data_IF_914499528700
#
_entry.id   IF_914499528700
#
_cell.length_a   1.000
_cell.length_b   1.000
_cell.length_c   1.000
_cell.angle_alpha   90.00
_cell.angle_beta   90.00
_cell.angle_gamma   90.00
#
_symmetry.space_group_name_H-M   'P 1'
#
loop_
_entity.id
_entity.type
_entity.pdbx_description
1 polymer ?
#
# COMPACT_ATOMS: atom_id res chain seq x y z
N UNK A 1 16.37 -16.80 -0.39
CA UNK A 1 15.22 -16.20 -1.71
C UNK A 1 14.42 -15.63 -1.01
N UNK A 2 13.82 -14.22 -1.79
CA UNK A 2 12.91 -13.33 -0.93
C UNK A 2 11.66 -13.73 -1.80
N UNK A 3 10.99 -13.12 -0.39
CA UNK A 3 9.29 -13.22 -1.01
C UNK A 3 8.83 -11.96 -0.46
N UNK A 4 8.24 -11.53 -1.72
CA UNK A 4 7.72 -10.08 -1.34
C UNK A 4 6.06 -10.28 -1.68
N UNK A 5 5.51 -9.63 -0.71
CA UNK A 5 3.51 -9.51 -0.71
C UNK A 5 3.65 -8.01 -0.78
N UNK A 6 2.36 -8.04 -1.71
CA UNK A 6 2.66 -6.44 -1.92
C UNK A 6 0.96 -6.31 -1.93
N UNK A 7 0.56 -5.12 -1.55
CA UNK A 7 -0.94 -4.44 -1.72
C UNK A 7 -1.46 -3.66 -2.09
N UNK A 8 -2.34 -3.73 -2.91
CA UNK A 8 -2.72 -2.66 -3.61
C UNK A 8 -2.16 -2.91 -5.15
N UNK A 9 -1.55 -3.75 -6.00
CA UNK A 9 -1.27 -4.10 -7.04
C UNK A 9 -1.92 -3.66 -8.31
N UNK A 10 -3.07 -3.16 -8.01
CA UNK A 10 -4.44 -3.04 -9.32
C UNK A 10 -3.89 -1.75 -10.61
N UNK A 11 -2.68 -0.73 -9.76
CA UNK A 11 -2.87 0.66 -10.13
C UNK A 11 -2.00 1.07 -9.84
N UNK A 12 -1.01 2.18 -10.74
CA UNK A 12 -0.04 3.05 -9.95
C UNK A 12 1.36 2.44 -9.46
N UNK A 13 1.49 3.03 -7.85
CA UNK A 13 2.98 2.54 -7.86
C UNK A 13 3.00 1.14 -7.53
N UNK A 14 2.06 0.37 -6.66
CA UNK A 14 1.85 -1.20 -6.47
C UNK A 14 1.86 -1.89 -8.00
N UNK A 15 1.06 -1.52 -9.05
CA UNK A 15 1.33 -2.28 -10.64
C UNK A 15 2.91 -1.73 -11.00
N UNK A 16 3.45 -0.53 -10.66
CA UNK A 16 4.87 -0.58 -11.54
C UNK A 16 5.82 -1.70 -10.44
N UNK A 17 5.75 -1.55 -8.93
CA UNK A 17 6.71 -2.79 -8.18
C UNK A 17 6.52 -3.96 -9.00
N UNK A 18 5.15 -3.94 -8.91
CA UNK A 18 5.21 -5.71 -9.19
C UNK A 18 6.01 -5.94 -11.03
N UNK A 19 5.29 -5.12 -11.53
CA UNK A 19 6.28 -5.17 -13.32
C UNK A 19 7.89 -5.19 -12.98
N UNK A 20 8.37 -4.17 -12.25
CA UNK A 20 10.02 -4.07 -12.37
C UNK A 20 10.15 -5.20 -11.03
N UNK A 21 9.71 -6.08 -10.18
CA UNK A 21 9.82 -6.42 -9.53
C UNK A 21 10.09 -8.44 -10.33
N UNK A 22 9.63 -8.76 -11.17
CA UNK A 22 9.04 -9.57 -12.04
C UNK A 22 10.31 -9.91 -13.08
N UNK A 23 10.37 -8.30 -13.63
CA UNK A 23 11.71 -8.37 -14.32
C UNK A 23 13.02 -8.55 -13.56
N UNK A 24 12.79 -8.54 -12.36
CA UNK A 24 14.18 -8.99 -11.60
C UNK A 24 14.23 -10.24 -11.03
N UNK A 25 12.72 -11.40 -11.59
CA UNK A 25 13.48 -12.52 -11.12
C UNK A 25 12.40 -12.37 -9.26
N UNK A 26 11.84 -11.77 -9.22
CA UNK A 26 11.24 -12.12 -7.50
C UNK A 26 10.08 -12.76 -7.75
N UNK A 27 10.25 -13.23 -6.66
CA UNK A 27 8.52 -14.07 -6.49
C UNK A 27 7.56 -13.18 -5.54
N UNK A 28 6.30 -12.66 -6.28
CA UNK A 28 5.39 -12.12 -5.08
C UNK A 28 4.37 -12.32 -5.22
N UNK A 29 3.77 -12.22 -4.50
CA UNK A 29 2.36 -12.23 -4.28
C UNK A 29 1.41 -10.66 -3.72
N UNK A 30 0.63 -10.96 -4.59
CA UNK A 30 0.15 -9.33 -5.38
C UNK A 30 -1.02 -10.03 -4.91
N UNK A 31 -1.40 -8.80 -3.79
CA UNK A 31 -2.90 -8.92 -3.35
C UNK A 31 -3.61 -7.85 -4.00
N UNK A 32 -4.94 -7.77 -4.19
CA UNK A 32 -5.89 -6.47 -5.26
C UNK A 32 -7.10 -6.89 -5.57
N UNK A 33 -8.13 -5.96 -5.87
CA UNK A 33 -9.31 -6.20 -6.20
C UNK A 33 -9.63 -6.94 -7.82
N UNK A 34 -8.91 -6.09 -8.52
CA UNK A 34 -8.30 -6.69 -9.74
C UNK A 34 -7.02 -6.28 -10.21
N UNK A 35 -7.15 -6.73 -11.41
CA UNK A 35 -5.39 -7.25 -11.71
C UNK A 35 -5.36 -6.73 -13.51
N UNK A 36 -4.18 -5.88 -13.76
CA UNK A 36 -4.19 -5.47 -15.34
C UNK A 36 -3.97 -7.38 -16.50
N UNK A 37 -4.17 -7.00 -17.31
CA UNK A 37 -4.26 -8.22 -18.26
C UNK A 37 -3.21 -9.00 -18.32
N UNK A 38 -1.38 -7.67 -18.47
CA UNK A 38 -0.15 -8.51 -17.80
C UNK A 38 -0.47 -9.16 -17.04
N UNK A 39 -0.57 -9.03 -15.65
CA UNK A 39 -0.66 -9.23 -14.19
C UNK A 39 -0.81 -11.32 -14.40
N UNK A 40 -2.42 -11.00 -14.93
CA UNK A 40 -3.22 -12.39 -15.12
C UNK A 40 -2.22 -12.96 -16.40
N UNK A 41 -1.86 -12.72 -16.89
CA UNK A 41 -0.83 -13.74 -18.34
C UNK A 41 -0.06 -14.27 -17.36
N UNK A 42 1.32 -13.16 -16.81
CA UNK A 42 2.00 -13.48 -16.06
C UNK A 42 1.57 -14.73 -14.45
N UNK A 43 1.05 -14.55 -14.31
CA UNK A 43 0.20 -15.22 -12.75
C UNK A 43 0.12 -16.45 -13.52
N UNK A 44 -0.71 -16.97 -14.80
CA UNK A 44 -1.00 -18.04 -15.64
C UNK A 44 0.48 -18.84 -16.07
N UNK A 45 1.20 -17.81 -16.78
CA UNK A 45 2.19 -18.37 -16.95
C UNK A 45 3.31 -19.15 -16.50
N UNK A 46 3.53 -18.08 -15.17
CA UNK A 46 4.28 -17.99 -14.39
C UNK A 46 4.22 -18.46 -12.88
N UNK A 47 3.33 -19.05 -12.36
CA UNK A 47 2.90 -18.86 -11.12
C UNK A 47 4.04 -18.67 -10.10
N UNK A 48 5.53 -19.43 -10.12
CA UNK A 48 6.22 -19.34 -9.07
C UNK A 48 6.60 -17.77 -8.81
N UNK A 49 6.78 -17.28 -9.75
CA UNK A 49 7.00 -15.60 -10.00
C UNK A 49 5.74 -14.77 -9.68
N UNK A 50 4.87 -14.77 -9.88
CA UNK A 50 3.51 -13.89 -9.59
C UNK A 50 2.43 -14.68 -9.43
N UNK A 51 1.55 -14.64 -8.23
CA UNK A 51 0.98 -14.72 -7.84
C UNK A 51 -0.74 -14.06 -7.39
N UNK A 52 -1.53 -14.02 -7.77
CA UNK A 52 -2.43 -12.65 -7.53
C UNK A 52 -3.52 -13.63 -6.53
N UNK A 53 -3.82 -12.90 -5.31
CA UNK A 53 -5.04 -12.78 -4.80
C UNK A 53 -5.84 -11.83 -4.75
N UNK A 54 -7.08 -12.05 -5.01
CA UNK A 54 -8.85 -11.00 -5.77
C UNK A 54 -8.86 -11.10 -4.62
N UNK A 55 -8.71 -9.79 -3.32
CA UNK A 55 -9.49 -9.46 -2.06
C UNK A 55 -9.61 -7.77 -1.96
N UNK A 56 -10.61 -7.43 -1.27
CA UNK A 56 -10.91 -6.25 -1.10
C UNK A 56 -10.26 -6.08 0.43
N UNK A 57 -9.45 -5.02 0.50
CA UNK A 57 -9.25 -4.72 2.28
C UNK A 57 -9.64 -4.20 2.91
N UNK A 58 -11.08 -3.35 2.09
CA UNK A 58 -11.84 -3.06 3.04
C UNK A 58 -12.98 -3.85 3.78
N UNK A 59 -12.64 -5.40 3.78
CA UNK A 59 -13.27 -6.61 4.11
C UNK A 59 -12.97 -7.09 5.26
N UNK A 60 -12.63 -6.48 6.34
CA UNK A 60 -11.88 -7.13 7.61
C UNK A 60 -12.31 -8.50 7.94
N UNK A 61 -13.71 -8.45 7.80
CA UNK A 61 -14.46 -9.91 8.25
C UNK A 61 -14.33 -10.93 7.81
N UNK A 62 -13.65 -10.88 6.31
CA UNK A 62 -13.29 -11.91 5.78
C UNK A 62 -11.85 -12.07 5.65
N UNK A 63 -11.13 -11.46 6.46
CA UNK A 63 -9.86 -11.90 6.84
C UNK A 63 -9.43 -13.01 6.81
N UNK A 64 -10.17 -14.15 7.83
CA UNK A 64 -9.82 -15.34 7.26
C UNK A 64 -10.11 -16.29 6.12
N UNK A 65 -10.53 -15.73 5.39
CA UNK A 65 -10.54 -15.97 4.14
C UNK A 65 -9.05 -15.47 3.03
N UNK A 66 -8.64 -14.46 3.19
CA UNK A 66 -7.33 -14.03 3.25
C UNK A 66 -6.23 -15.07 3.39
N UNK A 67 -6.25 -15.06 4.94
CA UNK A 67 -4.86 -15.98 5.90
C UNK A 67 -4.97 -17.12 4.97
N UNK A 68 -6.55 -18.31 5.06
CA UNK A 68 -6.23 -19.46 4.10
C UNK A 68 -5.37 -19.45 2.71
N UNK A 69 -5.90 -18.15 1.83
CA UNK A 69 -5.33 -18.24 0.59
C UNK A 69 -3.76 -17.93 0.69
N UNK A 70 -3.00 -16.69 1.87
CA UNK A 70 -1.97 -17.19 1.85
C UNK A 70 -1.00 -17.96 2.35
N UNK A 71 -1.76 -19.13 3.81
CA UNK A 71 -1.23 -19.99 3.72
C UNK A 71 -0.99 -20.89 3.11
N UNK A 72 -1.90 -20.78 1.95
CA UNK A 72 -1.65 -22.11 0.80
C UNK A 72 -0.29 -21.75 -0.07
N UNK A 73 0.12 -20.47 -0.06
CA UNK A 73 1.01 -19.33 -1.30
C UNK A 73 2.19 -19.13 -0.67
N UNK A 74 2.24 -19.06 0.81
CA UNK A 74 3.66 -19.12 1.79
C UNK A 74 3.98 -19.89 2.12
N UNK A 75 5.58 -20.58 1.62
CA UNK A 75 6.24 -21.98 1.75
C UNK A 75 7.23 -21.67 2.41
N UNK A 76 7.22 -22.22 3.88
CA UNK A 76 8.64 -22.42 4.64
C UNK A 76 9.97 -22.04 3.43
N UNK A 77 10.31 -22.03 2.88
CA UNK A 77 11.21 -21.82 1.87
C UNK A 77 12.21 -20.39 1.56
N UNK A 78 11.03 -19.12 2.18
CA UNK A 78 11.93 -17.92 1.86
C UNK A 78 12.68 -17.88 2.91
N UNK A 79 14.04 -17.62 2.66
CA UNK A 79 14.81 -16.78 3.76
C UNK A 79 14.42 -15.50 3.94
N UNK A 80 13.88 -14.47 3.40
CA UNK A 80 13.15 -13.51 4.03
C UNK A 80 11.89 -12.90 3.57
N UNK A 81 10.98 -12.15 4.13
CA UNK A 81 9.47 -11.61 3.23
C UNK A 81 9.37 -10.42 3.56
N UNK A 82 9.43 -10.05 2.46
CA UNK A 82 8.97 -8.73 2.44
C UNK A 82 7.61 -8.21 1.96
N UNK A 83 7.03 -7.46 2.80
CA UNK A 83 5.87 -7.14 3.29
C UNK A 83 5.84 -5.51 2.43
N UNK A 84 4.77 -5.14 1.69
CA UNK A 84 5.00 -3.91 1.20
C UNK A 84 3.85 -3.73 1.24
N UNK A 85 3.66 -2.63 2.21
CA UNK A 85 2.26 -1.93 2.40
C UNK A 85 1.99 -0.95 1.96
N UNK A 86 1.19 -0.99 0.44
CA UNK A 86 0.87 -0.07 -0.47
C UNK A 86 -0.13 0.31 -0.39
N UNK A 87 -0.87 -0.11 -0.39
CA UNK A 87 -2.86 0.05 -0.61
C UNK A 87 -2.70 1.28 0.12
N UNK A 88 -3.98 2.32 -0.60
CA UNK A 88 -4.23 3.22 0.45
C UNK A 88 -5.11 4.10 -0.53
N UNK A 89 -6.30 4.41 0.47
CA UNK A 89 -7.30 5.48 0.04
C UNK A 89 -7.12 6.64 1.03
N UNK A 90 -7.84 7.64 0.03
CA UNK A 90 -7.86 9.43 0.40
C UNK A 90 -9.23 9.49 0.71
N UNK A 91 -10.07 9.24 -0.08
CA UNK A 91 -11.37 9.34 0.27
C UNK A 91 -11.98 8.65 1.80
N UNK A 92 -12.90 9.40 2.08
CA UNK A 92 -13.42 10.69 1.92
C UNK A 92 -12.58 11.78 2.06
N UNK A 93 -12.35 12.82 1.15
CA UNK A 93 -11.80 14.49 1.09
C UNK A 93 -13.40 15.19 1.53
N UNK A 94 -12.93 15.81 3.27
CA UNK A 94 -13.94 16.46 3.35
C UNK A 94 -13.97 16.73 4.95
N UNK A 95 -14.07 18.09 5.24
CA UNK A 95 -13.95 18.67 6.58
C UNK A 95 -14.88 17.34 7.85
N UNK A 96 -13.88 17.36 8.60
CA UNK A 96 -15.33 16.32 9.62
C UNK A 96 -16.53 17.18 10.26
N UNK A 97 -17.63 16.37 9.99
CA UNK A 97 -18.90 17.50 10.33
C UNK A 97 -19.54 17.28 8.79
N UNK A 98 -19.00 17.72 7.61
CA UNK A 98 -19.20 16.71 6.43
C UNK A 98 -19.40 15.76 5.68
N UNK A 99 -18.68 14.79 6.32
CA UNK A 99 -18.49 13.33 5.66
C UNK A 99 -20.12 12.65 5.88
N UNK A 100 -20.59 12.77 4.69
CA UNK A 100 -21.89 12.04 4.28
C UNK A 100 -22.44 10.52 5.01
N UNK A 101 -21.42 9.55 4.67
CA UNK A 101 -21.62 8.54 4.88
C UNK A 101 -20.48 7.98 5.79
N UNK A 102 -21.46 6.93 7.04
CA UNK A 102 -20.25 6.62 7.94
C UNK A 102 -19.41 4.84 7.11
N UNK A 103 -19.96 4.56 6.48
CA UNK A 103 -19.26 3.37 5.47
C UNK A 103 -18.08 3.80 4.75
N UNK A 104 -17.83 5.14 4.29
CA UNK A 104 -16.61 5.68 4.21
C UNK A 104 -15.63 5.90 4.71
N UNK A 105 -16.06 6.65 6.27
CA UNK A 105 -15.08 6.48 7.64
C UNK A 105 -14.53 5.03 7.80
N UNK A 106 -15.79 3.87 7.97
CA UNK A 106 -15.03 2.55 7.94
C UNK A 106 -14.38 2.08 6.82
N UNK A 107 -14.77 2.38 5.75
CA UNK A 107 -13.68 1.89 4.55
C UNK A 107 -12.54 2.90 4.87
N UNK A 108 -12.47 3.45 4.80
CA UNK A 108 -11.14 4.43 4.93
C UNK A 108 -10.12 3.80 6.08
N UNK A 109 -10.61 3.30 7.18
CA UNK A 109 -9.61 2.90 8.46
C UNK A 109 -9.63 1.57 8.10
N UNK A 110 -10.23 0.66 7.67
CA UNK A 110 -9.91 -0.57 6.88
C UNK A 110 -8.98 -0.66 6.52
N UNK A 111 -9.54 -0.31 5.51
CA UNK A 111 -8.02 0.08 4.51
C UNK A 111 -6.81 0.84 4.71
N UNK A 112 -6.51 1.86 5.30
CA UNK A 112 -5.70 2.24 5.88
C UNK A 112 -4.97 2.33 7.05
N UNK A 113 -5.35 1.19 8.27
CA UNK A 113 -4.97 1.25 8.90
C UNK A 113 -5.50 -0.38 9.44
N UNK A 114 -6.54 -0.50 9.79
CA UNK A 114 -7.11 -2.08 10.28
C UNK A 114 -6.29 -3.13 9.64
N UNK A 115 -6.63 -3.44 8.05
CA UNK A 115 -5.98 -4.32 7.22
C UNK A 115 -4.55 -4.63 7.37
N UNK A 116 -3.54 -3.37 7.35
CA UNK A 116 -2.39 -3.36 7.44
C UNK A 116 -1.97 -3.95 9.23
N UNK A 117 -2.72 -3.74 9.92
CA UNK A 117 -2.16 -4.17 11.02
C UNK A 117 -2.65 -5.70 11.13
N UNK A 118 -3.65 -6.20 10.94
CA UNK A 118 -3.99 -7.68 11.40
C UNK A 118 -3.00 -8.35 9.78
N UNK A 119 -2.75 -7.69 8.79
CA UNK A 119 -1.74 -8.71 7.96
C UNK A 119 -0.18 -8.56 8.47
N UNK A 120 -0.01 -7.52 9.51
CA UNK A 120 1.85 -7.30 9.66
C UNK A 120 1.77 -8.62 11.05
N UNK A 121 0.47 -8.53 12.17
CA UNK A 121 0.45 -10.08 13.01
C UNK A 121 0.41 -11.09 12.46
N UNK A 122 -0.25 -11.26 11.43
CA UNK A 122 -0.33 -12.38 10.62
C UNK A 122 0.88 -12.80 10.38
N UNK A 123 1.58 -11.97 9.27
CA UNK A 123 2.94 -12.71 8.66
C UNK A 123 4.17 -12.60 9.67
N UNK A 124 3.87 -11.73 11.02
CA UNK A 124 5.11 -12.17 12.13
C UNK A 124 4.23 -13.49 12.75
N UNK A 125 3.49 -13.78 12.71
CA UNK A 125 2.99 -15.43 13.57
C UNK A 125 3.37 -16.19 12.36
N UNK A 126 3.68 -15.74 10.93
CA UNK A 126 3.44 -17.06 10.04
C UNK A 126 4.68 -17.34 9.34
N UNK A 127 5.98 -16.31 9.54
CA UNK A 127 7.28 -16.54 9.25
C UNK A 127 8.21 -16.21 10.56
N UNK A 128 8.86 -16.92 10.56
CA UNK A 128 9.80 -16.76 11.84
C UNK A 128 11.28 -16.40 11.70
N UNK A 129 11.38 -15.97 10.41
CA UNK A 129 12.39 -15.83 9.86
C UNK A 129 12.47 -14.11 9.54
N UNK A 130 13.64 -13.87 8.72
CA UNK A 130 13.80 -12.37 8.89
C UNK A 130 12.98 -11.76 8.00
N UNK A 131 12.35 -10.81 8.50
CA UNK A 131 11.44 -9.88 7.91
C UNK A 131 11.69 -8.27 7.42
N UNK A 132 10.73 -7.98 6.41
CA UNK A 132 11.28 -6.41 6.25
C UNK A 132 9.84 -6.05 5.86
N UNK A 133 9.23 -4.72 6.31
CA UNK A 133 7.80 -4.08 6.46
C UNK A 133 8.36 -2.54 5.30
N UNK A 134 8.40 -2.50 4.09
CA UNK A 134 8.00 -1.21 3.84
C UNK A 134 6.76 -0.97 3.52
N UNK A 135 6.76 0.49 4.39
CA UNK A 135 5.60 0.65 4.49
C UNK A 135 5.35 2.10 3.52
N UNK A 136 4.19 2.48 2.76
CA UNK A 136 4.45 3.56 1.72
C UNK A 136 3.50 4.34 2.63
N UNK A 137 4.09 5.55 2.86
CA UNK A 137 3.32 6.52 4.11
C UNK A 137 3.36 7.82 2.91
N UNK A 138 3.21 8.80 3.37
CA UNK A 138 3.17 10.15 2.66
C UNK A 138 3.46 11.01 3.73
N UNK A 139 3.83 12.44 3.41
CA UNK A 139 3.85 13.66 4.11
C UNK A 139 2.67 13.78 5.19
N UNK A 140 1.47 13.39 4.62
CA UNK A 140 0.16 13.25 5.27
C UNK A 140 0.13 13.03 6.61
N UNK A 141 1.59 11.87 6.78
CA UNK A 141 1.99 11.61 8.19
C UNK A 141 2.56 12.51 9.41
N UNK A 142 3.16 13.37 8.69
CA UNK A 142 3.52 14.15 9.79
C UNK A 142 2.77 15.92 9.69
N UNK A 143 1.66 16.14 8.96
CA UNK A 143 1.32 17.15 8.94
C UNK A 143 -0.47 17.03 9.24
N UNK A 144 -0.69 17.84 9.48
CA UNK A 144 -2.57 18.25 9.60
C UNK A 144 -3.34 19.09 8.45
N UNK A 145 -3.82 18.09 7.53
CA UNK A 145 -4.54 18.84 6.76
C UNK A 145 -5.54 18.96 6.44
N UNK A 146 -6.16 20.19 5.96
CA UNK A 146 -7.94 20.25 6.33
C UNK A 146 -8.46 19.66 5.27
N UNK A 147 -9.44 19.39 5.35
CA UNK A 147 -10.16 18.33 4.85
C UNK A 147 -9.86 16.87 4.50
N UNK A 148 -8.08 16.56 5.18
CA UNK A 148 -7.76 15.12 5.33
C UNK A 148 -7.51 14.74 6.35
N UNK A 149 -8.77 15.00 7.73
CA UNK A 149 -8.87 14.53 8.82
C UNK A 149 -8.30 13.13 8.85
N UNK A 150 -9.09 12.41 8.27
CA UNK A 150 -8.77 10.31 8.36
C UNK A 150 -7.29 9.88 7.91
N UNK A 151 -7.02 10.53 6.71
CA UNK A 151 -6.03 10.07 5.79
C UNK A 151 -4.68 10.45 6.48
N UNK A 152 -4.97 11.76 7.31
CA UNK A 152 -3.74 12.32 7.88
C UNK A 152 -3.89 11.58 9.43
N UNK A 153 -4.52 11.20 10.06
CA UNK A 153 -4.28 10.47 11.36
C UNK A 153 -4.17 8.69 10.93
N UNK A 154 -4.87 8.42 9.99
CA UNK A 154 -4.44 6.88 9.75
C UNK A 154 -3.28 6.26 9.05
N UNK A 155 -2.70 7.64 8.38
CA UNK A 155 -0.91 7.67 8.11
C UNK A 155 -0.24 7.85 9.03
N UNK A 156 -0.53 8.58 9.95
CA UNK A 156 0.26 8.95 11.80
C UNK A 156 0.27 7.59 12.37
N UNK A 157 -1.17 7.28 12.41
CA UNK A 157 -1.53 5.73 13.28
C UNK A 157 -0.63 4.80 12.74
N UNK A 158 -0.85 4.32 11.53
CA UNK A 158 0.32 2.82 10.99
C UNK A 158 1.43 3.13 11.08
N UNK A 159 1.99 4.25 11.04
CA UNK A 159 3.39 5.26 11.02
C UNK A 159 3.83 4.43 12.77
N UNK A 160 2.87 4.63 13.44
CA UNK A 160 3.50 4.72 14.98
C UNK A 160 3.39 3.06 15.24
N UNK A 161 2.45 2.65 15.11
CA UNK A 161 1.80 1.08 15.01
C UNK A 161 3.38 0.40 14.55
N UNK A 162 3.92 0.34 13.34
CA UNK A 162 4.91 -0.19 12.77
C UNK A 162 6.46 -0.13 13.45
N UNK A 163 6.54 1.43 13.65
CA UNK A 163 7.60 1.53 15.12
C UNK A 163 8.01 0.78 16.09
N UNK A 164 6.05 0.96 16.83
CA UNK A 164 6.23 0.23 17.98
C UNK A 164 6.82 -1.54 17.47
N UNK A 165 6.28 -2.17 16.51
CA UNK A 165 6.28 -3.71 16.08
C UNK A 165 7.84 -3.76 15.72
N UNK A 166 8.48 -2.69 15.00
CA UNK A 166 10.15 -3.09 14.88
C UNK A 166 10.76 -2.51 16.20
N UNK A 167 9.73 -2.62 17.42
CA UNK A 167 10.70 -2.34 18.43
C UNK A 167 10.96 -3.98 19.25
N UNK A 168 9.54 -4.72 18.96
CA UNK A 168 9.03 -5.23 19.74
C UNK A 168 9.83 -6.98 19.12
N UNK A 169 10.41 -6.77 18.09
CA UNK A 169 10.91 -7.95 17.02
C UNK A 169 12.40 -7.38 16.49
N UNK A 170 13.22 -8.11 16.97
CA UNK A 170 14.54 -7.82 16.45
C UNK A 170 14.64 -8.32 15.26
N UNK A 171 14.05 -9.52 13.86
CA UNK A 171 14.13 -9.76 13.01
C UNK A 171 13.56 -9.25 12.04
N UNK A 172 12.18 -7.91 12.74
CA UNK A 172 11.87 -7.13 11.53
C UNK A 172 12.54 -5.67 11.16
N UNK A 173 12.53 -5.58 10.29
CA UNK A 173 12.91 -4.15 9.77
C UNK A 173 11.73 -3.08 9.13
N UNK A 174 11.29 -2.66 9.72
CA UNK A 174 10.32 -1.41 9.14
C UNK A 174 10.87 0.09 8.65
N UNK A 175 10.56 0.20 7.06
CA UNK A 175 11.41 1.18 6.26
C UNK A 175 9.52 1.98 6.08
N UNK A 176 9.65 3.44 6.36
CA UNK A 176 8.56 4.21 5.72
C UNK A 176 8.90 5.57 4.58
N UNK A 177 8.51 5.03 3.66
CA UNK A 177 8.49 5.67 2.30
C UNK A 177 7.75 6.69 1.74
N UNK A 178 8.15 7.68 1.86
CA UNK A 178 7.04 8.89 1.11
C UNK A 178 7.44 9.11 -0.34
N UNK A 179 6.40 8.46 -1.17
CA UNK A 179 6.74 8.33 -2.45
C UNK A 179 6.53 9.66 -3.05
N UNK A 180 6.16 10.54 -2.57
CA UNK A 180 5.63 12.63 -2.59
C UNK A 180 4.38 12.36 -3.98
N UNK A 181 4.22 13.35 -4.45
CA UNK A 181 3.42 13.25 -5.41
C UNK A 181 3.01 12.59 -6.63
N UNK A 182 2.64 11.80 -6.58
CA UNK A 182 2.44 10.94 -8.23
C UNK A 182 1.20 11.02 -9.07
N UNK A 183 1.60 11.31 -10.32
CA UNK A 183 0.60 11.46 -11.15
C UNK A 183 -0.25 10.05 -10.98
N UNK A 184 -1.08 9.37 -10.27
CA UNK A 184 -2.42 8.52 -10.08
C UNK A 184 -4.10 8.89 -10.24
N UNK A 185 -4.50 7.91 -9.95
CA UNK A 185 -5.94 8.06 -9.90
C UNK A 185 -6.30 8.51 -8.79
N UNK A 186 -5.39 8.42 -7.55
CA UNK A 186 -5.96 9.18 -6.32
C UNK A 186 -5.35 10.93 -6.34
N UNK A 187 -4.12 10.98 -7.26
CA UNK A 187 -3.90 12.39 -7.46
C UNK A 187 -5.09 12.87 -8.08
N UNK A 188 -5.92 12.39 -9.04
CA UNK A 188 -6.54 12.68 -10.10
C UNK A 188 -8.23 13.08 -9.31
N UNK A 189 -8.11 12.26 -8.34
CA UNK A 189 -9.78 12.19 -7.19
C UNK A 189 -9.57 13.05 -6.20
N UNK A 190 -8.48 13.61 -5.78
CA UNK A 190 -7.94 14.85 -5.24
C UNK A 190 -8.44 16.15 -5.98
N UNK A 191 -7.84 16.16 -7.23
CA UNK A 191 -8.22 17.34 -7.73
C UNK A 191 -9.91 17.60 -8.68
N UNK A 192 -10.57 16.69 -8.31
CA UNK A 192 -11.95 16.47 -8.60
C UNK A 192 -13.00 17.03 -6.83
N UNK A 193 -12.18 17.25 -5.91
CA UNK A 193 -12.95 17.80 -4.81
C UNK A 193 -13.29 19.67 -4.90
N UNK A 194 -14.16 19.86 -4.01
CA UNK A 194 -14.35 21.24 -3.95
C UNK A 194 -13.51 21.74 -3.09
N UNK A 195 -13.03 23.42 -3.17
CA UNK A 195 -12.32 24.02 -2.45
C UNK A 195 -12.63 24.03 -0.80
N UNK A 196 -14.10 23.94 -0.75
CA UNK A 196 -14.55 23.96 0.39
C UNK A 196 -14.66 23.02 1.14
N UNK A 197 -14.58 21.52 0.93
CA UNK A 197 -13.75 20.35 1.46
C UNK A 197 -12.54 20.28 1.31
N UNK A 198 -11.53 20.84 0.48
CA UNK A 198 -10.32 21.04 0.92
C UNK A 198 -9.54 22.02 0.37
N UNK A 199 -9.36 22.68 1.56
CA UNK A 199 -8.85 24.00 0.94
C UNK A 199 -7.61 24.20 0.28
N UNK A 200 -6.47 23.24 0.17
CA UNK A 200 -5.37 23.04 -0.19
C UNK A 200 -4.94 22.22 -2.07
N UNK A 201 -6.55 22.29 -2.35
CA UNK A 201 -6.79 22.01 -3.66
C UNK A 201 -5.92 22.17 -4.56
N UNK A 202 -5.86 23.90 -4.51
CA UNK A 202 -5.05 24.52 -5.56
C UNK A 202 -3.83 24.10 -6.04
N UNK A 203 -3.17 23.89 -4.85
CA UNK A 203 -1.57 23.34 -4.63
C UNK A 203 -1.60 22.10 -5.81
N UNK A 204 -2.46 20.89 -5.49
CA UNK A 204 -2.42 20.13 -6.05
C UNK A 204 -2.69 19.90 -7.79
N UNK A 205 -3.77 21.05 -8.08
CA UNK A 205 -3.74 21.40 -9.73
C UNK A 205 -2.51 22.22 -10.16
N UNK A 206 -1.72 23.14 -8.98
CA UNK A 206 -0.54 23.08 -9.75
C UNK A 206 0.23 22.48 -9.78
N UNK A 207 0.58 21.51 -9.11
CA UNK A 207 1.28 20.35 -9.22
C UNK A 207 1.48 19.52 -10.46
N UNK A 208 -0.02 19.52 -10.94
CA UNK A 208 -0.54 19.20 -12.13
C UNK A 208 -0.02 19.70 -13.52
N UNK A 209 -0.56 20.93 -13.40
CA UNK A 209 -0.58 22.13 -14.62
C UNK A 209 1.35 22.40 -14.79
N UNK A 210 2.01 21.80 -13.55
CA UNK A 210 3.60 22.37 -13.76
C UNK A 210 4.36 21.19 -13.87
N UNK A 211 3.87 20.24 -14.13
CA UNK A 211 4.30 18.93 -14.56
C UNK A 211 5.43 18.53 -13.11
N UNK A 212 5.24 18.91 -12.14
CA UNK A 212 5.46 18.55 -11.16
C UNK A 212 5.45 16.90 -10.53
N UNK A 213 4.11 16.21 -10.94
CA UNK A 213 4.09 15.23 -10.66
C UNK A 213 5.11 13.95 -10.98
N UNK A 214 5.61 13.67 -10.13
CA UNK A 214 6.43 11.76 -10.32
C UNK A 214 5.33 10.61 -11.43
N UNK A 215 6.37 10.13 -11.79
CA UNK A 215 5.68 8.95 -12.39
C UNK A 215 5.57 7.55 -11.59
N UNK A 216 4.52 7.19 -11.51
CA UNK A 216 4.84 5.80 -10.62
C UNK A 216 5.72 4.66 -11.02
N UNK A 217 6.40 4.86 -12.20
CA UNK A 217 7.21 4.03 -12.64
C UNK A 217 8.72 4.59 -12.01
N UNK A 218 8.89 5.74 -11.98
CA UNK A 218 9.95 6.29 -11.75
C UNK A 218 10.34 5.81 -10.32
N UNK A 219 9.23 6.17 -9.73
CA UNK A 219 9.06 5.77 -8.00
C UNK A 219 9.07 5.11 -8.06
N UNK A 220 8.80 4.07 -8.41
CA UNK A 220 8.67 2.20 -8.19
C UNK A 220 10.49 1.81 -8.06
N UNK A 221 10.84 2.56 -9.58
CA UNK A 221 12.41 2.43 -9.87
C UNK A 221 13.23 2.88 -8.72
N UNK A 222 13.05 3.85 -8.02
CA UNK A 222 13.41 4.41 -7.03
C UNK A 222 13.78 3.72 -5.42
N UNK A 223 12.23 2.96 -5.27
CA UNK A 223 11.97 2.34 -4.00
C UNK A 223 12.69 0.43 -4.10
N UNK A 224 12.30 0.58 -5.54
CA UNK A 224 13.73 -1.02 -5.64
C UNK A 224 14.83 -0.92 -5.69
N UNK A 225 15.29 -0.09 -6.30
CA UNK A 225 16.76 -0.36 -6.03
C UNK A 225 17.55 0.35 -4.71
N UNK A 226 16.25 1.17 -4.28
CA UNK A 226 17.22 1.94 -2.81
C UNK A 226 16.76 1.35 -1.41
N UNK A 227 15.81 0.06 -1.76
CA UNK A 227 15.35 -0.65 -0.36
C UNK A 227 14.58 -1.85 -0.20
N UNK A 228 14.95 -2.94 -1.77
CA UNK A 228 14.20 -4.34 -1.77
C UNK A 228 15.27 -4.73 -2.61
N UNK A 229 16.28 -4.25 -3.77
CA UNK A 229 17.23 -4.88 -4.14
C UNK A 229 18.62 -4.40 -4.02
N UNK A 230 19.42 -5.09 -3.44
CA UNK A 230 20.55 -4.48 -3.59
C UNK A 230 21.77 -5.71 -4.26
#
# INVERSE_FOLDING_TARGET
>A
MKLFIITGISRGLGEQLVTQLTQHKQRIIGIGRTFTREQNILATSNSNLLTLIGFDLANTLSFNELKIELDSKINDNAIEVIFVNNAGIVNPISKVGNIKEDADVERHINVNYLMPVLLTNYLLNKHRGPMKILNISSGAAEASIEGWSLYCSSKKAIKTFLDVVNKENMQLTVEHIDPGVMNTRMQKNIRECSVEDFPTLNHFRGLKNNNKLMSPEDVARKIIKGYLIK
#
